data_IF_210776432768
#
_entry.id   IF_210776432768
#
_cell.length_a   1.000
_cell.length_b   1.000
_cell.length_c   1.000
_cell.angle_alpha   90.00
_cell.angle_beta   90.00
_cell.angle_gamma   90.00
#
_symmetry.space_group_name_H-M   'P 1'
#
loop_
_entity.id
_entity.type
_entity.pdbx_description
1 polymer ?
#
# COMPACT_ATOMS: atom_id res chain seq x y z
N UNK A 1 -16.84 -26.42 97.22
CA UNK A 1 -16.92 -27.52 96.19
C UNK A 1 -15.87 -26.81 95.31
N UNK A 2 -14.59 -27.42 94.75
CA UNK A 2 -13.68 -26.99 94.45
C UNK A 2 -14.11 -26.25 92.72
N UNK A 3 -14.16 -25.10 91.99
CA UNK A 3 -13.85 -24.86 90.74
C UNK A 3 -13.07 -24.47 90.23
N UNK A 4 -13.31 -24.34 88.94
CA UNK A 4 -11.76 -23.80 88.11
C UNK A 4 -12.78 -23.46 86.57
N UNK A 5 -11.90 -22.05 86.35
CA UNK A 5 -12.71 -21.19 85.03
C UNK A 5 -11.71 -21.20 83.87
N UNK A 6 -12.21 -21.46 82.54
CA UNK A 6 -11.16 -21.19 81.93
C UNK A 6 -11.52 -20.81 80.38
N UNK A 7 -9.88 -20.08 79.89
CA UNK A 7 -10.06 -19.25 78.92
C UNK A 7 -9.10 -19.38 77.87
N UNK A 8 -8.84 -18.68 76.72
CA UNK A 8 -7.89 -18.87 75.64
C UNK A 8 -7.12 -17.75 75.37
N UNK A 9 -6.26 -17.45 74.81
CA UNK A 9 -5.35 -15.91 74.17
C UNK A 9 -4.18 -16.42 73.68
N UNK A 10 -4.22 -16.07 72.48
CA UNK A 10 -5.35 -15.03 71.87
C UNK A 10 -6.43 -15.92 71.35
N UNK A 11 -7.34 -14.93 71.23
CA UNK A 11 -8.50 -15.75 70.38
C UNK A 11 -9.21 -14.67 70.12
N UNK A 12 -9.54 -14.92 68.49
CA UNK A 12 -8.97 -15.54 67.40
C UNK A 12 -7.52 -15.93 67.23
N UNK A 13 -7.06 -17.11 66.56
CA UNK A 13 -6.26 -17.25 66.18
C UNK A 13 -5.78 -17.45 64.73
N UNK A 14 -4.77 -17.44 63.90
CA UNK A 14 -4.59 -18.30 62.59
C UNK A 14 -4.43 -19.66 62.66
N UNK A 15 -4.33 -20.10 61.23
CA UNK A 15 -4.22 -21.68 61.67
C UNK A 15 -2.87 -21.93 61.66
N UNK A 16 -2.55 -22.74 62.85
CA UNK A 16 -1.23 -23.14 63.28
C UNK A 16 -0.20 -22.18 63.95
N UNK A 17 -1.36 -20.82 64.75
CA UNK A 17 -0.69 -19.98 65.60
C UNK A 17 -0.49 -20.58 67.40
N UNK A 18 0.20 -20.15 68.04
CA UNK A 18 0.12 -20.51 69.40
C UNK A 18 -0.91 -20.28 69.98
N UNK A 19 -2.48 -20.31 70.61
CA UNK A 19 -2.65 -19.93 71.34
C UNK A 19 -3.09 -21.02 73.25
N UNK A 20 -3.29 -20.26 74.37
CA UNK A 20 -2.45 -20.33 75.63
C UNK A 20 -3.98 -20.89 76.56
N UNK A 21 -4.55 -21.72 76.55
CA UNK A 21 -5.65 -22.00 77.21
C UNK A 21 -4.90 -21.72 78.83
N UNK A 22 -5.55 -20.78 79.85
CA UNK A 22 -5.55 -20.90 81.11
C UNK A 22 -6.65 -21.95 81.86
N UNK A 23 -6.40 -22.60 82.84
CA UNK A 23 -7.35 -23.06 83.52
C UNK A 23 -6.87 -22.42 85.20
N UNK A 24 -7.83 -21.39 85.72
CA UNK A 24 -7.59 -20.79 86.77
C UNK A 24 -8.69 -21.15 87.84
N UNK A 25 -8.13 -21.55 88.97
CA UNK A 25 -8.80 -22.05 90.35
C UNK A 25 -9.67 -20.97 90.92
N UNK A 26 -10.77 -20.85 91.03
CA UNK A 26 -11.86 -19.97 91.67
C UNK A 26 -11.76 -20.24 92.94
N UNK A 27 -10.79 -19.27 93.59
CA UNK A 27 -10.84 -19.60 95.67
C UNK A 27 -11.30 -20.62 96.12
N UNK A 28 -11.90 -21.69 95.82
CA UNK A 28 -12.87 -22.83 96.42
C UNK A 28 -11.77 -23.93 96.31
N UNK A 29 -11.82 -24.76 97.09
CA UNK A 29 -11.05 -26.07 97.19
C UNK A 29 -9.42 -25.78 97.52
N UNK A 30 -8.67 -27.03 97.48
CA UNK A 30 -7.50 -27.49 98.22
C UNK A 30 -7.01 -27.65 97.22
N UNK A 31 -5.64 -26.71 96.57
CA UNK A 31 -4.90 -27.34 95.47
C UNK A 31 -3.55 -28.18 96.22
N UNK A 32 -3.25 -29.18 94.48
CA UNK A 32 -3.35 -28.87 93.15
C UNK A 32 -4.92 -29.65 92.84
N UNK A 33 -5.37 -29.00 91.68
CA UNK A 33 -6.92 -30.03 91.22
C UNK A 33 -6.44 -30.59 89.67
N UNK A 34 -6.75 -31.73 90.20
CA UNK A 34 -7.17 -32.62 89.04
C UNK A 34 -8.42 -32.42 87.92
N UNK A 35 -8.09 -31.48 86.88
CA UNK A 35 -9.07 -31.20 85.83
C UNK A 35 -9.51 -32.11 84.55
N UNK A 36 -10.35 -32.76 84.56
CA UNK A 36 -10.78 -33.63 83.34
C UNK A 36 -11.79 -32.53 82.25
N UNK A 37 -11.43 -32.55 81.26
CA UNK A 37 -11.82 -31.75 79.97
C UNK A 37 -12.26 -32.29 79.11
N UNK A 38 -13.13 -32.08 77.77
CA UNK A 38 -12.70 -32.64 76.37
C UNK A 38 -12.34 -31.65 75.01
N UNK A 39 -11.69 -31.88 74.40
CA UNK A 39 -11.30 -31.46 73.57
C UNK A 39 -11.31 -32.02 72.19
N UNK A 40 -12.01 -31.91 71.05
CA UNK A 40 -12.55 -32.47 69.93
C UNK A 40 -13.17 -33.81 70.06
N UNK A 41 -13.83 -34.29 71.57
CA UNK A 41 -14.40 -35.54 71.57
C UNK A 41 -13.33 -36.38 72.18
N UNK A 42 -11.99 -36.31 73.05
CA UNK A 42 -11.78 -36.62 73.55
C UNK A 42 -10.68 -36.34 75.07
N UNK A 43 -11.37 -37.02 75.67
CA UNK A 43 -11.44 -36.85 77.06
C UNK A 43 -9.81 -36.45 77.82
N UNK A 44 -9.26 -35.48 78.48
CA UNK A 44 -8.06 -34.78 79.00
C UNK A 44 -8.28 -34.59 80.40
N UNK A 45 -7.29 -34.76 80.99
CA UNK A 45 -6.93 -34.49 82.24
C UNK A 45 -5.69 -33.95 83.09
N UNK A 46 -5.88 -33.04 83.33
CA UNK A 46 -4.78 -31.87 84.10
C UNK A 46 -4.55 -31.96 85.00
N UNK A 47 -3.13 -31.73 85.84
CA UNK A 47 -3.04 -31.19 87.29
C UNK A 47 -2.86 -29.78 87.35
N UNK A 48 -3.62 -29.22 88.09
CA UNK A 48 -3.55 -27.48 87.90
C UNK A 48 -3.26 -27.16 89.49
N UNK A 49 -1.96 -26.89 89.37
CA UNK A 49 -1.68 -26.04 90.91
C UNK A 49 -2.47 -24.53 90.83
N UNK A 50 -1.89 -24.15 92.35
CA UNK A 50 -3.34 -23.31 93.06
C UNK A 50 -2.82 -22.15 91.84
N UNK A 51 -1.89 -21.48 91.47
CA UNK A 51 -1.40 -19.99 90.73
C UNK A 51 -2.03 -20.72 89.21
N UNK A 52 -2.71 -21.49 88.84
CA UNK A 52 -3.31 -21.78 87.68
C UNK A 52 -2.40 -22.42 86.51
N UNK A 53 -2.97 -23.64 85.46
CA UNK A 53 -2.36 -24.23 84.57
C UNK A 53 -1.97 -23.39 83.27
N UNK A 54 -0.71 -23.44 82.77
CA UNK A 54 -1.04 -22.76 81.18
C UNK A 54 -0.90 -23.62 80.12
N UNK A 55 -1.59 -24.11 79.21
CA UNK A 55 -1.06 -25.00 78.03
C UNK A 55 -1.03 -24.50 76.63
N UNK A 56 -0.23 -24.76 76.25
CA UNK A 56 0.11 -24.22 74.96
C UNK A 56 -0.54 -24.84 73.83
N UNK A 57 -1.49 -24.67 72.74
CA UNK A 57 -2.44 -25.08 71.73
C UNK A 57 -2.04 -24.27 70.73
N UNK A 58 -1.90 -25.41 69.60
CA UNK A 58 -2.16 -24.48 67.59
C UNK A 58 -2.78 -25.27 66.70
N UNK A 59 -4.24 -25.42 66.94
CA UNK A 59 -5.04 -26.25 66.11
C UNK A 59 -5.04 -25.27 64.97
N UNK A 60 -5.59 -26.16 63.87
CA UNK A 60 -5.43 -25.84 62.43
C UNK A 60 -7.48 -25.52 62.07
N UNK A 61 -7.95 -25.81 63.21
CA UNK A 61 -9.37 -26.13 62.84
C UNK A 61 -10.60 -25.44 64.04
N UNK A 62 -11.38 -24.63 64.62
CA UNK A 62 -12.27 -24.74 65.41
C UNK A 62 -11.79 -25.64 66.27
N UNK A 63 -11.87 -25.34 67.83
CA UNK A 63 -11.21 -26.28 68.79
C UNK A 63 -12.07 -25.79 70.14
N UNK A 64 -12.86 -26.68 70.53
CA UNK A 64 -14.10 -25.99 72.14
C UNK A 64 -13.49 -27.35 73.00
N UNK A 65 -12.78 -25.95 73.82
CA UNK A 65 -12.66 -27.00 75.40
C UNK A 65 -13.58 -26.62 76.31
N UNK A 66 -14.05 -27.99 76.76
CA UNK A 66 -15.41 -28.60 77.72
C UNK A 66 -15.36 -29.22 79.06
N UNK A 67 -14.93 -28.44 80.52
CA UNK A 67 -14.82 -28.45 81.31
C UNK A 67 -15.79 -29.55 82.06
N UNK A 68 -15.31 -30.93 82.21
CA UNK A 68 -16.29 -31.80 83.08
C UNK A 68 -16.52 -32.04 84.24
N UNK A 69 -15.43 -31.85 84.91
CA UNK A 69 -15.13 -32.47 86.41
C UNK A 69 -13.53 -31.90 86.75
N UNK A 70 -13.89 -31.40 87.79
CA UNK A 70 -12.99 -31.07 88.96
C UNK A 70 -13.00 -31.60 90.18
N UNK A 71 -11.54 -32.10 90.56
CA UNK A 71 -10.93 -32.42 91.96
C UNK A 71 -10.04 -32.48 92.92
N UNK A 72 -10.06 -31.86 93.92
CA UNK A 72 -8.93 -31.01 94.85
C UNK A 72 -8.55 -32.32 95.54
N UNK A 73 -6.93 -32.33 96.19
CA UNK A 73 -6.28 -32.37 96.91
C UNK A 73 -7.00 -33.59 97.77
N UNK A 74 -7.75 -33.15 98.80
CA UNK A 74 -8.46 -33.57 99.72
C UNK A 74 -9.87 -34.37 99.47
N UNK A 75 -10.19 -34.79 98.44
CA UNK A 75 -11.19 -35.33 97.32
C UNK A 75 -12.50 -34.92 96.96
N UNK A 76 -12.60 -33.21 97.28
CA UNK A 76 -13.83 -32.78 97.29
C UNK A 76 -14.06 -33.15 95.34
N UNK A 77 -15.17 -32.98 95.19
CA UNK A 77 -15.63 -33.13 93.56
C UNK A 77 -16.35 -32.55 93.12
N UNK A 78 -16.23 -31.46 91.79
CA UNK A 78 -17.38 -30.81 91.20
C UNK A 78 -17.94 -31.16 89.71
N UNK A 79 -18.88 -31.46 89.12
CA UNK A 79 -19.49 -31.18 87.60
C UNK A 79 -19.07 -30.23 87.04
N UNK A 80 -18.36 -29.41 86.31
CA UNK A 80 -18.26 -28.43 85.61
C UNK A 80 -19.04 -28.46 84.25
N UNK A 81 -19.51 -27.15 83.62
CA UNK A 81 -20.08 -27.23 82.43
C UNK A 81 -19.37 -26.25 81.44
N UNK A 82 -18.46 -25.28 81.86
CA UNK A 82 -17.70 -24.39 81.32
C UNK A 82 -16.78 -24.78 79.98
N UNK A 83 -17.14 -23.96 78.81
CA UNK A 83 -16.75 -24.60 78.12
C UNK A 83 -16.12 -23.37 77.13
N UNK A 84 -14.99 -22.97 76.52
CA UNK A 84 -14.20 -22.06 75.59
C UNK A 84 -13.49 -22.56 74.38
N UNK A 85 -14.28 -21.93 73.58
CA UNK A 85 -14.05 -22.36 72.07
C UNK A 85 -12.70 -21.54 71.62
N UNK A 86 -12.06 -22.37 70.74
CA UNK A 86 -10.60 -21.64 69.86
C UNK A 86 -10.88 -21.34 68.92
N UNK A 87 -11.30 -19.99 68.14
CA UNK A 87 -11.75 -20.03 66.89
C UNK A 87 -10.35 -19.91 66.02
N UNK A 88 -10.10 -20.74 64.75
CA UNK A 88 -8.91 -20.66 63.84
C UNK A 88 -9.66 -19.99 63.04
N UNK A 89 -8.59 -19.23 62.04
CA UNK A 89 -8.90 -18.26 60.96
C UNK A 89 -7.93 -19.40 60.39
N UNK A 90 -8.52 -19.11 58.41
CA UNK A 90 -7.49 -19.88 57.86
C UNK A 90 -7.07 -18.38 57.27
N UNK A 91 -5.35 -18.81 56.62
CA UNK A 91 -4.85 -17.94 55.87
C UNK A 91 -5.25 -17.52 54.51
N UNK A 92 -5.19 -16.29 54.27
CA UNK A 92 -6.33 -16.04 52.94
C UNK A 92 -4.97 -16.36 51.98
N UNK A 93 -5.51 -16.89 50.93
CA UNK A 93 -4.98 -17.28 49.63
C UNK A 93 -5.78 -16.73 48.04
N UNK A 94 -4.75 -16.47 47.17
CA UNK A 94 -5.21 -16.29 45.94
C UNK A 94 -4.52 -16.90 44.75
N UNK A 95 -5.28 -17.10 43.72
CA UNK A 95 -4.81 -17.23 42.76
C UNK A 95 -4.71 -15.41 41.83
N UNK A 96 -3.63 -14.92 41.06
CA UNK A 96 -3.39 -13.71 41.46
C UNK A 96 -2.20 -14.15 39.62
N UNK A 97 -2.80 -13.38 38.58
CA UNK A 97 -2.49 -13.35 37.25
C UNK A 97 -2.46 -11.80 36.74
N UNK A 98 -1.57 -11.51 35.80
CA UNK A 98 -1.27 -10.33 35.11
C UNK A 98 -1.17 -11.20 33.59
N UNK A 99 -1.43 -10.22 32.46
CA UNK A 99 -1.19 -10.25 30.85
C UNK A 99 0.44 -9.86 31.30
N UNK A 100 1.11 -10.92 30.59
CA UNK A 100 2.34 -11.28 29.51
C UNK A 100 2.76 -10.23 29.03
N UNK A 101 2.14 -9.30 28.68
CA UNK A 101 2.18 -8.17 27.30
C UNK A 101 1.32 -7.05 27.59
N UNK A 102 1.33 -5.60 27.28
CA UNK A 102 0.40 -5.13 27.09
C UNK A 102 0.76 -3.73 26.17
N UNK A 103 -0.01 -2.86 25.71
CA UNK A 103 0.65 -1.48 24.81
C UNK A 103 0.82 -0.37 25.49
N UNK A 104 1.79 0.18 25.32
CA UNK A 104 2.21 1.77 26.05
C UNK A 104 1.36 2.54 26.49
N UNK A 105 0.92 2.98 27.59
CA UNK A 105 0.29 3.55 27.89
C UNK A 105 -1.25 3.05 28.18
N UNK A 106 -1.84 2.02 27.56
CA UNK A 106 -2.82 1.34 27.88
C UNK A 106 -2.89 0.58 29.61
N UNK A 107 -4.10 0.81 30.02
CA UNK A 107 -4.68 0.38 30.95
C UNK A 107 -4.67 -1.12 30.64
N UNK A 108 -3.95 -2.06 32.25
CA UNK A 108 -4.28 -3.33 32.03
C UNK A 108 -4.13 -3.84 34.02
N UNK A 109 -4.59 -4.93 33.96
CA UNK A 109 -4.87 -4.93 35.40
C UNK A 109 -4.37 -6.86 35.91
N UNK A 110 -3.71 -6.23 37.00
CA UNK A 110 -3.63 -7.48 37.62
C UNK A 110 -4.70 -8.40 38.79
N UNK A 111 -5.07 -9.61 38.34
CA UNK A 111 -6.54 -10.24 38.99
C UNK A 111 -6.03 -10.78 39.62
N UNK A 112 -6.99 -10.93 40.81
CA UNK A 112 -7.35 -12.06 42.24
C UNK A 112 -8.39 -12.50 42.33
N UNK A 113 -8.26 -13.75 42.11
CA UNK A 113 -9.37 -14.55 42.59
C UNK A 113 -9.00 -15.27 44.04
N UNK A 114 -9.19 -14.97 45.19
CA UNK A 114 -9.27 -15.45 46.47
C UNK A 114 -10.31 -16.38 46.96
N UNK A 115 -9.56 -17.72 47.68
CA UNK A 115 -9.98 -18.66 47.74
C UNK A 115 -9.90 -19.34 48.89
N UNK A 116 -9.10 -18.71 50.01
CA UNK A 116 -9.85 -18.52 51.20
C UNK A 116 -9.30 -16.90 52.09
N UNK A 117 -9.47 -16.86 53.41
CA UNK A 117 -9.22 -15.89 54.19
C UNK A 117 -10.87 -15.09 54.67
N UNK A 118 -11.17 -14.36 55.19
CA UNK A 118 -12.21 -13.54 55.46
C UNK A 118 -11.82 -11.88 54.90
N UNK A 119 -13.08 -11.56 53.96
CA UNK A 119 -13.18 -10.38 52.89
C UNK A 119 -13.21 -9.36 54.35
N UNK A 120 -12.87 -8.00 53.90
CA UNK A 120 -12.10 -7.66 52.96
C UNK A 120 -10.09 -7.96 53.02
N UNK A 121 -9.76 -7.72 52.01
CA UNK A 121 -8.26 -7.92 51.98
C UNK A 121 -7.43 -7.12 51.59
N UNK A 122 -6.57 -6.36 52.13
CA UNK A 122 -5.38 -5.80 52.01
C UNK A 122 -4.05 -6.25 51.39
N UNK A 123 -4.08 -6.35 49.82
CA UNK A 123 -3.20 -6.53 49.53
C UNK A 123 -1.92 -5.47 49.17
N UNK A 124 -0.95 -5.80 49.42
CA UNK A 124 0.59 -5.56 49.87
C UNK A 124 1.12 -5.45 48.48
N UNK A 125 1.46 -4.61 48.04
CA UNK A 125 2.36 -4.89 46.74
C UNK A 125 3.69 -3.72 46.52
N UNK A 126 4.34 -4.09 45.86
CA UNK A 126 5.07 -3.49 45.39
C UNK A 126 5.79 -3.22 43.35
N UNK A 127 5.93 -1.80 43.23
CA UNK A 127 5.81 -1.24 41.96
C UNK A 127 7.45 -0.98 41.79
N UNK A 128 8.31 -1.21 41.23
CA UNK A 128 9.97 -1.16 40.89
C UNK A 128 10.63 -0.83 42.78
N UNK A 129 9.74 -1.48 43.11
CA UNK A 129 10.10 -1.01 45.20
C UNK A 129 9.49 -0.20 45.81
N UNK A 130 8.63 0.18 45.52
CA UNK A 130 7.68 1.48 46.02
C UNK A 130 6.18 0.51 46.50
N UNK A 131 6.03 0.89 47.74
CA UNK A 131 5.16 -0.14 48.18
C UNK A 131 3.61 0.51 48.22
N UNK A 132 2.79 -0.15 47.64
CA UNK A 132 1.27 0.44 48.22
C UNK A 132 0.41 -0.86 48.39
N UNK A 133 -0.96 -0.23 49.05
CA UNK A 133 -2.07 -1.11 49.99
C UNK A 133 -3.17 -0.95 49.02
N UNK A 134 -3.43 -2.15 48.73
CA UNK A 134 -5.18 -2.05 47.65
C UNK A 134 -6.11 -2.98 48.81
N UNK A 135 -7.28 -2.17 49.21
CA UNK A 135 -8.48 -2.94 49.85
C UNK A 135 -9.28 -3.95 49.08
N UNK A 136 -9.19 -4.70 48.78
CA UNK A 136 -10.42 -5.83 47.71
C UNK A 136 -11.49 -6.31 48.74
N UNK A 137 -12.62 -5.46 48.46
CA UNK A 137 -13.64 -6.35 49.45
C UNK A 137 -14.73 -7.48 48.54
N UNK A 138 -14.33 -7.90 47.58
CA UNK A 138 -15.13 -9.07 46.62
C UNK A 138 -14.31 -10.42 46.70
N UNK A 139 -14.72 -11.64 46.40
CA UNK A 139 -13.79 -12.93 45.92
C UNK A 139 -12.86 -12.91 45.15
N UNK A 140 -13.49 -11.89 44.06
CA UNK A 140 -12.72 -11.27 42.52
C UNK A 140 -12.40 -9.88 42.89
N UNK A 141 -11.27 -9.89 42.50
CA UNK A 141 -11.01 -8.36 42.20
C UNK A 141 -9.59 -7.69 41.56
N UNK A 142 -9.55 -6.60 41.46
CA UNK A 142 -7.69 -6.49 40.03
C UNK A 142 -7.50 -4.92 40.85
N UNK A 143 -6.25 -5.01 40.89
CA UNK A 143 -5.32 -3.49 40.44
C UNK A 143 -5.28 -3.08 39.07
N UNK A 144 -5.90 -2.15 38.74
CA UNK A 144 -5.30 -1.49 37.94
C UNK A 144 -4.40 -0.48 37.53
N UNK A 145 -3.45 -1.06 36.32
CA UNK A 145 -2.13 -0.58 36.08
C UNK A 145 -1.79 0.02 34.99
N UNK A 146 -0.71 1.03 34.65
CA UNK A 146 -0.67 1.55 33.74
C UNK A 146 0.53 1.85 33.05
N UNK A 147 1.44 0.88 32.62
CA UNK A 147 2.33 0.77 32.55
C UNK A 147 3.32 1.36 30.98
N UNK A 148 3.77 2.53 31.01
CA UNK A 148 4.83 2.55 29.81
C UNK A 148 6.34 2.35 29.89
N UNK A 149 6.50 1.15 30.34
CA UNK A 149 7.85 0.55 30.62
C UNK A 149 7.59 -0.44 31.01
N UNK A 150 8.46 -1.48 30.44
CA UNK A 150 9.08 -2.84 31.60
C UNK A 150 8.66 -2.70 32.76
N UNK A 151 7.83 -3.41 33.76
CA UNK A 151 7.70 -3.15 35.03
C UNK A 151 7.62 -4.36 36.09
N UNK A 152 8.56 -4.49 36.84
CA UNK A 152 7.98 -5.76 37.83
C UNK A 152 7.16 -5.41 39.17
N UNK A 153 6.39 -5.84 39.42
CA UNK A 153 5.36 -5.75 40.20
C UNK A 153 5.49 -7.09 41.21
N UNK A 154 5.54 -6.85 42.91
CA UNK A 154 6.22 -8.08 43.79
C UNK A 154 4.66 -7.73 44.39
N UNK A 155 4.16 -8.79 44.49
CA UNK A 155 2.97 -9.02 45.65
C UNK A 155 3.49 -9.83 46.43
N UNK A 156 3.86 -9.15 48.23
CA UNK A 156 4.24 -9.07 49.24
C UNK A 156 3.51 -9.73 49.86
N UNK A 157 2.23 -8.95 50.50
CA UNK A 157 1.46 -9.82 51.34
C UNK A 157 0.06 -9.66 50.85
N UNK A 158 -0.92 -10.73 51.85
CA UNK A 158 -2.56 -10.44 52.15
C UNK A 158 -2.76 -10.63 52.93
N UNK A 159 -3.26 -9.57 53.71
CA UNK A 159 -3.96 -9.75 54.87
C UNK A 159 -5.60 -9.49 55.05
N UNK A 160 -5.99 -10.33 55.91
CA UNK A 160 -7.81 -10.52 55.71
C UNK A 160 -8.05 -9.59 56.89
N UNK A 161 -9.54 -9.79 56.62
CA UNK A 161 -10.19 -9.09 57.67
C UNK A 161 -10.18 -9.55 59.41
N UNK A 162 -9.67 -10.72 59.57
CA UNK A 162 -9.33 -11.71 60.56
C UNK A 162 -7.99 -11.30 60.71
N UNK A 163 -7.04 -10.38 60.51
CA UNK A 163 -5.65 -9.81 60.39
C UNK A 163 -4.64 -11.27 60.35
N UNK A 164 -5.47 -12.49 59.53
CA UNK A 164 -4.17 -13.55 59.18
C UNK A 164 -3.33 -12.85 57.63
N UNK A 165 -2.34 -12.94 57.75
CA UNK A 165 -1.31 -12.33 56.74
C UNK A 165 -0.47 -14.01 56.17
N UNK A 166 -0.76 -13.71 55.24
CA UNK A 166 0.13 -14.62 53.69
C UNK A 166 1.37 -14.08 53.20
N UNK A 167 2.44 -13.78 53.57
CA UNK A 167 3.84 -13.61 52.87
C UNK A 167 4.03 -13.83 51.23
N UNK A 168 3.73 -13.71 50.57
CA UNK A 168 3.57 -14.12 49.06
C UNK A 168 5.28 -13.94 48.54
N UNK A 169 5.64 -12.55 48.12
CA UNK A 169 6.73 -12.66 47.54
C UNK A 169 6.82 -13.07 46.19
N UNK A 170 5.72 -12.89 45.76
CA UNK A 170 5.35 -13.31 44.10
C UNK A 170 5.76 -12.05 42.85
N UNK A 171 6.75 -12.16 42.07
CA UNK A 171 7.30 -11.38 40.88
C UNK A 171 6.33 -11.63 39.87
N UNK A 172 5.48 -10.72 39.61
CA UNK A 172 4.96 -10.25 38.23
C UNK A 172 5.42 -9.29 37.30
N UNK A 173 5.58 -10.07 35.82
CA UNK A 173 6.23 -8.62 34.88
C UNK A 173 5.53 -8.47 33.91
N UNK A 174 5.09 -7.30 33.31
CA UNK A 174 4.53 -7.28 32.20
C UNK A 174 5.95 -6.81 31.09
N UNK A 175 6.08 -7.00 30.01
CA UNK A 175 6.27 -6.37 28.39
C UNK A 175 5.21 -5.38 28.29
N UNK A 176 6.00 -4.56 27.54
CA UNK A 176 5.35 -3.19 26.61
C UNK A 176 6.22 -3.12 25.68
N UNK A 177 4.51 -3.09 24.64
CA UNK A 177 5.07 -3.32 23.05
C UNK A 177 4.67 -2.15 22.84
N UNK A 178 5.68 -1.35 21.99
CA UNK A 178 5.70 0.62 21.32
C UNK A 178 5.08 0.37 21.00
N UNK A 179 4.42 1.72 20.86
CA UNK A 179 2.96 2.13 19.79
C UNK A 179 3.31 2.14 18.30
N UNK A 180 2.96 1.88 17.29
CA UNK A 180 3.17 2.15 16.06
C UNK A 180 3.33 3.58 15.76
N UNK A 181 4.37 3.88 15.20
CA UNK A 181 4.10 5.69 14.68
C UNK A 181 4.35 5.85 12.90
N UNK A 182 3.56 6.19 12.12
CA UNK A 182 3.24 6.07 10.83
C UNK A 182 3.62 7.79 10.53
N UNK A 183 4.03 7.79 8.97
CA UNK A 183 4.01 9.13 8.53
C UNK A 183 3.65 8.40 7.00
N UNK A 184 2.75 9.06 6.65
CA UNK A 184 2.37 9.47 4.81
C UNK A 184 2.83 10.53 4.03
N UNK A 185 3.65 9.96 3.28
CA UNK A 185 4.31 10.69 2.21
C UNK A 185 4.19 10.82 0.36
N UNK A 186 4.47 11.29 -0.17
CA UNK A 186 4.37 11.07 -1.78
C UNK A 186 2.96 11.97 -2.14
N UNK A 187 2.93 11.11 -3.46
CA UNK A 187 1.47 11.96 -4.19
C UNK A 187 2.31 12.60 -5.19
N UNK A 188 1.54 13.84 -5.93
CA UNK A 188 1.95 14.73 -6.88
C UNK A 188 0.80 15.07 -7.98
N UNK A 189 1.32 15.93 -8.96
CA UNK A 189 0.35 16.10 -10.13
C UNK A 189 0.70 15.06 -11.25
N UNK A 190 -0.18 14.11 -11.50
CA UNK A 190 -0.28 13.34 -13.07
C UNK A 190 -0.94 13.57 -13.92
N UNK A 191 -0.68 12.90 -14.68
CA UNK A 191 -1.48 13.31 -16.57
C UNK A 191 -2.26 12.68 -16.25
N UNK A 192 -3.42 12.41 -17.03
CA UNK A 192 -4.67 11.64 -17.49
C UNK A 192 -4.44 10.56 -18.45
N UNK A 193 -2.97 10.26 -19.03
CA UNK A 193 -2.73 9.54 -19.50
C UNK A 193 -2.31 7.97 -19.14
N UNK A 194 -2.98 7.38 -17.64
CA UNK A 194 -2.62 6.61 -17.18
C UNK A 194 -1.53 6.45 -16.18
N UNK A 195 -0.85 7.54 -16.35
CA UNK A 195 0.30 7.87 -15.19
C UNK A 195 0.08 7.41 -13.82
N UNK A 196 0.98 6.97 -12.99
CA UNK A 196 0.65 7.01 -11.16
C UNK A 196 1.73 8.22 -10.70
N UNK A 197 0.96 8.39 -9.15
CA UNK A 197 1.54 8.76 -8.69
C UNK A 197 1.86 7.52 -7.18
N UNK A 198 3.37 7.78 -6.78
CA UNK A 198 3.54 6.79 -5.14
C UNK A 198 3.06 7.40 -4.34
N UNK A 199 2.52 6.78 -3.11
CA UNK A 199 2.02 6.73 -2.38
C UNK A 199 2.61 5.62 -1.16
N UNK A 200 3.58 6.58 -0.34
CA UNK A 200 4.58 5.50 0.77
C UNK A 200 3.84 5.60 1.90
N UNK A 201 3.48 4.50 2.64
CA UNK A 201 3.62 4.94 4.42
C UNK A 201 4.92 4.11 4.90
N UNK A 202 5.42 4.97 5.84
CA UNK A 202 6.62 5.02 6.89
C UNK A 202 6.11 4.47 8.04
N UNK A 203 6.72 3.54 8.67
CA UNK A 203 6.54 3.21 9.91
C UNK A 203 7.49 3.16 10.54
N UNK A 204 7.83 3.60 11.78
CA UNK A 204 8.81 4.10 12.27
C UNK A 204 9.08 2.71 13.91
N UNK A 205 7.79 2.21 14.21
CA UNK A 205 7.81 2.12 15.75
C UNK A 205 7.08 0.67 15.91
N UNK A 206 6.46 -0.09 16.63
CA UNK A 206 5.51 -1.07 16.73
C UNK A 206 5.92 -2.45 15.97
N UNK A 207 5.61 -3.41 16.47
CA UNK A 207 5.50 -4.98 15.97
C UNK A 207 5.00 -5.40 14.58
N UNK A 208 5.50 -5.36 13.46
CA UNK A 208 5.29 -5.76 11.82
C UNK A 208 4.79 -6.99 12.21
N UNK A 209 3.91 -7.55 11.19
CA UNK A 209 3.08 -7.03 10.39
C UNK A 209 2.21 -5.95 11.09
N UNK A 210 1.84 -4.55 9.86
CA UNK A 210 0.84 -3.52 10.27
C UNK A 210 -0.42 -3.65 8.96
N UNK A 211 -1.53 -3.24 9.70
CA UNK A 211 -2.88 -2.77 9.03
C UNK A 211 -2.87 -1.47 9.43
N UNK A 212 -3.30 -1.12 7.87
CA UNK A 212 -3.54 0.43 8.02
C UNK A 212 -4.40 0.67 7.57
N UNK A 213 -5.68 1.61 7.97
CA UNK A 213 -6.50 2.00 7.32
C UNK A 213 -6.43 3.80 7.00
N UNK A 214 -6.80 3.49 5.46
CA UNK A 214 -7.13 5.00 5.04
C UNK A 214 -7.82 4.99 4.84
N UNK A 215 -8.24 6.65 3.96
CA UNK A 215 -9.23 7.24 3.23
C UNK A 215 -8.11 8.07 2.05
N UNK A 216 -9.23 8.45 0.75
CA UNK A 216 -9.30 8.68 -0.20
C UNK A 216 -10.36 9.54 -0.48
N UNK A 217 -10.43 10.65 -0.41
CA UNK A 217 -11.48 11.58 -0.26
C UNK A 217 -12.81 11.03 0.88
N UNK A 218 -13.81 10.18 0.33
CA UNK A 218 -14.54 9.41 0.76
C UNK A 218 -14.51 8.15 0.91
N UNK A 219 -13.67 7.27 0.18
CA UNK A 219 -13.33 6.16 0.04
C UNK A 219 -12.60 5.46 1.16
N UNK A 220 -13.16 4.52 1.79
CA UNK A 220 -11.89 3.67 2.69
C UNK A 220 -11.13 2.69 2.17
N UNK A 221 -10.55 2.33 2.50
CA UNK A 221 -9.65 1.72 2.00
C UNK A 221 -8.45 0.83 3.37
N UNK A 222 -7.90 -0.43 3.27
CA UNK A 222 -7.83 -1.31 4.45
C UNK A 222 -6.26 -1.70 3.38
N UNK A 223 -5.30 -1.87 3.95
CA UNK A 223 -4.11 -2.79 3.49
C UNK A 223 -3.39 -3.15 4.88
N UNK A 224 -3.43 -4.54 4.56
CA UNK A 224 -3.17 -5.67 5.62
C UNK A 224 -1.18 -6.23 5.50
N UNK A 225 -1.10 -6.29 6.23
CA UNK A 225 0.48 -7.23 6.59
C UNK A 225 1.74 -6.78 5.89
N UNK A 226 1.77 -4.94 6.32
CA UNK A 226 2.82 -4.32 5.70
C UNK A 226 4.17 -4.67 6.75
N UNK A 227 5.30 -4.19 6.01
CA UNK A 227 6.75 -3.76 6.74
C UNK A 227 6.39 -2.54 7.30
N UNK A 228 7.90 -2.39 7.88
CA UNK A 228 8.17 -0.67 8.00
C UNK A 228 7.89 0.57 6.92
N UNK A 229 7.82 -0.29 5.43
CA UNK A 229 7.87 0.76 4.95
C UNK A 229 7.19 0.02 3.77
N UNK A 230 5.68 0.69 2.90
CA UNK A 230 4.96 0.04 1.63
C UNK A 230 4.80 1.39 1.05
N UNK A 231 5.05 0.98 -0.31
CA UNK A 231 4.85 2.39 -1.43
C UNK A 231 3.72 1.14 -2.40
N UNK A 232 2.68 2.22 -3.11
CA UNK A 232 1.88 1.63 -3.74
C UNK A 232 1.21 2.91 -4.88
N UNK A 233 1.46 2.38 -6.13
CA UNK A 233 1.08 3.43 -7.38
C UNK A 233 -0.50 3.81 -7.17
N UNK A 234 -0.92 5.06 -7.81
CA UNK A 234 -2.21 5.26 -7.85
C UNK A 234 -2.33 6.34 -8.75
N UNK A 235 -3.73 6.20 -9.60
CA UNK A 235 -3.86 7.19 -10.30
C UNK A 235 -5.74 8.08 -9.64
N UNK A 236 -6.01 7.63 -8.88
CA UNK A 236 -7.05 8.38 -8.03
C UNK A 236 -6.50 9.56 -7.65
N UNK A 237 -7.27 10.49 -8.10
CA UNK A 237 -6.80 11.93 -7.24
C UNK A 237 -7.71 11.99 -5.95
N UNK A 238 -7.41 12.83 -4.84
CA UNK A 238 -7.56 13.33 -3.60
C UNK A 238 -6.54 13.30 -2.91
N UNK A 239 -6.95 13.78 -1.68
CA UNK A 239 -6.34 13.67 -0.47
C UNK A 239 -5.99 12.50 0.66
N UNK A 240 -5.29 11.98 0.63
CA UNK A 240 -5.10 10.57 1.35
C UNK A 240 -4.26 10.80 2.61
N UNK A 241 -5.65 9.93 3.66
CA UNK A 241 -5.43 10.44 4.93
C UNK A 241 -5.48 8.81 5.99
N UNK A 242 -4.10 8.78 6.71
CA UNK A 242 -4.36 7.60 7.53
C UNK A 242 -5.25 8.01 8.65
N UNK A 243 -6.16 6.48 8.77
CA UNK A 243 -7.26 6.58 9.70
C UNK A 243 -7.40 5.90 11.09
N UNK A 244 -6.06 4.55 11.03
CA UNK A 244 -6.14 4.03 11.84
C UNK A 244 -4.75 2.92 11.62
N UNK A 245 -3.88 2.84 12.38
CA UNK A 245 -2.77 1.53 12.29
C UNK A 245 -2.54 0.86 13.28
N UNK A 246 -2.97 -0.33 13.09
CA UNK A 246 -2.60 -1.36 14.46
C UNK A 246 -1.40 -2.34 13.88
N UNK A 247 -1.04 -2.83 14.89
CA UNK A 247 0.40 -4.33 14.63
C UNK A 247 -0.26 -5.06 15.05
N UNK A 248 0.51 -6.09 14.88
CA UNK A 248 0.91 -7.64 15.18
C UNK A 248 0.22 -7.99 17.10
N UNK A 249 0.80 -6.69 17.34
CA UNK A 249 0.28 -6.91 18.60
C UNK A 249 -1.29 -5.84 19.11
N UNK A 250 -1.90 -5.79 18.40
CA UNK A 250 -2.97 -4.81 18.49
C UNK A 250 -2.43 -3.39 18.77
N UNK A 251 -2.08 -3.11 19.07
CA UNK A 251 -1.59 -1.82 19.70
C UNK A 251 -1.82 -0.90 18.25
N UNK A 252 -1.91 0.44 18.84
CA UNK A 252 -2.76 0.88 17.93
C UNK A 252 -1.68 2.40 17.87
N UNK A 253 -1.56 3.36 16.58
CA UNK A 253 -0.83 4.60 16.45
C UNK A 253 -1.16 5.27 17.44
N UNK A 254 -0.54 6.23 18.00
CA UNK A 254 -0.44 7.59 18.51
C UNK A 254 0.14 8.66 18.01
N UNK A 255 0.56 8.76 16.83
CA UNK A 255 1.07 9.21 15.82
C UNK A 255 1.12 8.68 14.59
N UNK A 256 0.14 10.06 13.67
CA UNK A 256 -0.08 10.20 12.33
C UNK A 256 -0.01 11.27 11.92
N UNK A 257 1.49 11.13 11.12
CA UNK A 257 1.88 12.69 10.83
C UNK A 257 2.30 12.50 8.93
N UNK A 258 2.60 13.50 8.20
CA UNK A 258 2.59 13.56 6.62
C UNK A 258 1.02 13.98 6.15
N UNK A 259 1.21 14.20 4.72
CA UNK A 259 0.04 13.95 4.17
C UNK A 259 0.63 13.62 2.38
N UNK A 260 -0.39 13.03 2.02
CA UNK A 260 0.07 12.87 0.52
C UNK A 260 -1.50 13.67 -0.61
N UNK A 261 -1.14 14.25 -1.64
CA UNK A 261 -2.35 14.25 -2.13
C UNK A 261 -2.21 14.29 -3.83
N UNK A 262 -2.58 13.48 -4.76
CA UNK A 262 -2.64 12.88 -5.95
C UNK A 262 -3.50 14.15 -6.43
N UNK A 263 -3.24 15.13 -8.09
CA UNK A 263 -4.07 15.54 -8.62
C UNK A 263 -3.65 15.41 -10.09
N UNK A 264 -5.03 14.79 -11.11
CA UNK A 264 -5.24 14.72 -11.95
C UNK A 264 -5.06 15.63 -13.02
N UNK A 265 -4.29 16.09 -13.76
CA UNK A 265 -4.15 17.22 -15.05
C UNK A 265 -4.72 16.68 -15.97
N UNK A 266 -5.79 17.55 -16.74
CA UNK A 266 -6.50 17.06 -18.07
C UNK A 266 -5.40 16.83 -19.14
N UNK A 267 -5.40 15.75 -20.12
CA UNK A 267 -4.14 16.40 -21.13
C UNK A 267 -4.51 16.98 -22.08
N UNK A 268 -4.01 18.06 -22.74
CA UNK A 268 -4.48 18.85 -23.97
C UNK A 268 -4.79 17.45 -24.89
N UNK A 269 -5.62 18.59 -26.00
CA UNK A 269 -5.84 17.78 -27.13
C UNK A 269 -5.23 18.83 -28.57
N UNK A 270 -4.15 17.59 -29.15
CA UNK A 270 -3.57 17.91 -30.30
C UNK A 270 -4.47 17.97 -31.47
N UNK A 271 -4.20 18.97 -32.38
CA UNK A 271 -5.29 19.12 -33.56
C UNK A 271 -4.41 20.20 -34.42
N UNK A 272 -4.57 19.62 -35.77
CA UNK A 272 -3.82 20.73 -36.68
C UNK A 272 -4.17 20.91 -38.15
N UNK A 273 -4.11 21.76 -38.76
CA UNK A 273 -5.26 21.88 -40.10
C UNK A 273 -3.85 22.69 -41.30
N UNK A 274 -3.48 21.46 -42.06
CA UNK A 274 -3.02 22.43 -43.22
C UNK A 274 -3.58 23.12 -44.72
N UNK A 275 -2.96 23.82 -45.24
CA UNK A 275 -3.92 23.86 -46.15
C UNK A 275 -2.47 24.89 -47.59
N UNK A 276 -2.37 24.69 -48.57
CA UNK A 276 -3.08 23.04 -49.05
C UNK A 276 -2.44 22.28 -48.53
N UNK A 277 -2.86 21.05 -48.77
CA UNK A 277 -2.63 19.57 -48.51
C UNK A 277 -0.87 18.97 -49.33
N UNK A 278 -1.44 19.09 -50.47
CA UNK A 278 -0.68 18.89 -51.07
C UNK A 278 -0.32 20.30 -52.77
N UNK A 279 0.85 20.52 -53.19
CA UNK A 279 1.14 21.23 -54.20
C UNK A 279 2.49 21.01 -54.56
N UNK A 280 2.98 21.73 -55.83
CA UNK A 280 4.01 21.70 -56.60
C UNK A 280 5.24 22.06 -55.95
N UNK A 281 6.24 21.93 -56.25
CA UNK A 281 7.45 22.62 -55.98
C UNK A 281 7.80 23.89 -56.55
N UNK A 282 7.33 24.32 -57.82
CA UNK A 282 6.55 25.64 -57.92
C UNK A 282 6.67 26.44 -57.06
N UNK A 283 5.36 25.82 -55.69
CA UNK A 283 4.91 27.00 -55.26
C UNK A 283 4.53 26.15 -53.71
N UNK A 284 5.97 25.76 -53.30
CA UNK A 284 5.88 24.71 -52.09
C UNK A 284 5.27 25.57 -50.80
N UNK A 285 4.82 26.39 -50.57
CA UNK A 285 4.41 26.82 -49.61
C UNK A 285 2.72 26.07 -48.80
N UNK A 286 3.07 25.85 -47.54
CA UNK A 286 1.96 25.25 -46.78
C UNK A 286 1.73 26.26 -45.71
N UNK A 287 0.51 26.41 -45.33
CA UNK A 287 -0.09 27.37 -44.02
C UNK A 287 -0.25 26.19 -43.40
N UNK A 288 0.21 26.41 -41.77
CA UNK A 288 0.01 25.04 -40.86
C UNK A 288 -1.26 25.74 -39.81
N UNK A 289 -1.96 25.61 -38.84
CA UNK A 289 -3.12 26.41 -38.50
C UNK A 289 -2.95 25.25 -37.22
N UNK A 290 -2.57 25.73 -36.09
CA UNK A 290 -2.86 24.91 -34.74
C UNK A 290 -4.62 25.56 -34.12
N UNK A 291 -4.95 24.26 -34.36
CA UNK A 291 -6.24 24.22 -33.75
C UNK A 291 -6.66 23.49 -32.44
N UNK A 292 -5.39 22.56 -31.40
CA UNK A 292 -5.68 22.39 -30.15
C UNK A 292 -6.30 23.00 -29.49
N UNK A 293 -6.51 22.56 -28.06
CA UNK A 293 -7.22 23.26 -27.31
C UNK A 293 -6.08 22.43 -26.06
N UNK A 294 -6.31 23.76 -25.17
CA UNK A 294 -5.65 23.26 -23.47
C UNK A 294 -3.98 22.96 -23.34
N UNK A 295 -3.17 23.31 -24.47
CA UNK A 295 -1.91 23.70 -24.04
C UNK A 295 -1.03 25.56 -24.03
N UNK A 296 -0.29 25.00 -23.49
CA UNK A 296 0.71 26.59 -23.68
C UNK A 296 1.53 26.66 -24.52
N UNK A 297 2.14 25.88 -24.94
CA UNK A 297 3.14 25.61 -25.71
C UNK A 297 3.18 24.90 -26.76
N UNK A 298 3.97 24.46 -27.94
CA UNK A 298 3.91 23.74 -29.07
C UNK A 298 5.06 23.86 -29.89
N UNK A 299 5.36 22.58 -30.44
CA UNK A 299 6.72 22.52 -30.87
C UNK A 299 6.34 21.87 -32.44
N UNK A 300 6.54 22.42 -33.74
CA UNK A 300 6.43 21.97 -34.56
C UNK A 300 7.31 21.17 -35.43
N UNK A 301 7.49 19.99 -36.25
CA UNK A 301 8.21 19.30 -37.20
C UNK A 301 7.64 19.30 -38.41
N UNK A 302 8.58 19.61 -39.56
CA UNK A 302 7.56 19.65 -40.77
C UNK A 302 8.69 18.38 -41.79
N UNK A 303 8.96 17.15 -40.75
CA UNK A 303 10.00 16.42 -41.62
C UNK A 303 10.77 16.69 -42.63
N UNK A 304 11.42 17.67 -42.91
CA UNK A 304 12.15 18.39 -43.42
C UNK A 304 13.85 18.38 -43.23
N UNK A 305 13.76 18.39 -41.62
CA UNK A 305 14.67 18.50 -40.78
C UNK A 305 14.45 19.86 -40.25
N UNK A 306 13.56 20.86 -40.56
CA UNK A 306 13.31 21.65 -40.03
C UNK A 306 12.07 21.92 -38.86
N UNK A 307 12.22 22.50 -37.41
CA UNK A 307 11.18 22.72 -36.74
C UNK A 307 11.00 24.60 -36.15
N UNK A 308 9.62 24.43 -35.67
CA UNK A 308 9.26 25.97 -35.10
C UNK A 308 8.94 25.98 -33.71
N UNK A 309 8.93 26.30 -32.96
CA UNK A 309 8.56 26.94 -31.64
C UNK A 309 7.63 28.11 -32.01
N UNK A 310 6.00 27.88 -31.94
CA UNK A 310 5.24 29.04 -31.73
C UNK A 310 4.30 28.74 -30.62
N UNK A 311 4.15 30.41 -30.21
CA UNK A 311 2.84 31.06 -29.18
C UNK A 311 1.96 31.01 -30.54
N UNK A 312 2.49 30.67 -31.60
CA UNK A 312 1.19 31.78 -32.75
C UNK A 312 0.22 30.25 -33.45
N UNK A 313 -1.10 30.52 -33.32
CA UNK A 313 -2.15 29.63 -33.75
C UNK A 313 -1.51 29.38 -35.38
N UNK A 314 -0.83 30.08 -36.35
CA UNK A 314 -0.66 29.70 -37.42
C UNK A 314 0.99 30.33 -37.78
N UNK A 315 1.41 29.12 -38.96
CA UNK A 315 2.36 29.72 -39.79
C UNK A 315 2.52 29.22 -41.22
N UNK A 316 3.33 29.86 -41.87
CA UNK A 316 3.58 29.05 -42.98
C UNK A 316 4.72 28.12 -43.25
N UNK A 317 5.38 27.50 -43.70
CA UNK A 317 6.53 26.84 -43.96
C UNK A 317 6.53 25.99 -45.81
N UNK A 318 7.83 26.48 -46.46
CA UNK A 318 8.18 26.18 -47.11
C UNK A 318 9.29 25.14 -47.18
N UNK A 319 8.68 24.41 -48.16
CA UNK A 319 9.72 23.05 -48.84
C UNK A 319 10.26 23.30 -50.03
N UNK A 320 11.85 22.81 -49.86
CA UNK A 320 12.90 22.99 -50.49
C UNK A 320 13.00 21.70 -51.64
N UNK A 321 12.41 20.69 -51.41
CA UNK A 321 12.43 19.28 -51.67
C UNK A 321 10.82 19.04 -52.20
N UNK A 322 11.02 17.74 -53.15
CA UNK A 322 9.45 17.12 -53.51
C UNK A 322 9.67 16.12 -52.80
N UNK A 323 8.38 15.61 -52.45
CA UNK A 323 8.14 14.44 -51.54
C UNK A 323 6.93 14.51 -50.31
N UNK A 324 6.91 13.13 -49.93
CA UNK A 324 5.86 13.20 -48.75
C UNK A 324 6.20 13.67 -46.77
N UNK A 325 5.61 14.58 -46.58
CA UNK A 325 5.85 15.07 -45.26
C UNK A 325 5.37 14.71 -44.23
N UNK A 326 5.80 13.84 -43.13
CA UNK A 326 4.64 13.81 -41.91
C UNK A 326 4.93 14.92 -41.15
N UNK A 327 4.04 15.94 -40.66
CA UNK A 327 4.43 16.99 -40.27
C UNK A 327 3.27 16.80 -38.63
N UNK A 328 4.15 16.73 -37.69
CA UNK A 328 3.58 16.95 -36.34
C UNK A 328 3.67 18.45 -35.66
N UNK A 329 2.18 18.66 -34.85
CA UNK A 329 2.67 19.54 -33.79
C UNK A 329 2.56 19.03 -32.23
N UNK A 330 3.48 18.75 -31.66
CA UNK A 330 3.55 18.46 -30.23
C UNK A 330 3.63 19.25 -29.08
N UNK A 331 2.85 19.42 -28.35
CA UNK A 331 1.69 20.56 -27.39
C UNK A 331 2.40 19.89 -26.20
N UNK A 332 2.05 21.21 -24.85
CA UNK A 332 2.33 20.95 -23.97
C UNK A 332 1.69 21.90 -23.43
N UNK A 333 0.68 21.37 -21.96
CA UNK A 333 -0.36 22.08 -21.20
C UNK A 333 0.56 23.39 -19.81
N UNK A 334 0.43 23.84 -19.26
CA UNK A 334 1.02 24.19 -18.41
C UNK A 334 1.80 23.05 -16.64
N UNK A 335 0.45 22.10 -17.17
CA UNK A 335 0.86 21.27 -16.28
C UNK A 335 2.06 19.48 -16.66
N UNK A 336 2.37 20.21 -17.88
CA UNK A 336 3.39 19.35 -18.29
C UNK A 336 2.83 18.20 -18.83
N UNK A 337 1.43 18.19 -19.10
CA UNK A 337 0.76 17.38 -19.90
C UNK A 337 0.85 17.20 -21.82
N UNK A 338 1.20 16.50 -22.44
CA UNK A 338 1.60 16.07 -23.64
C UNK A 338 0.68 15.38 -24.36
N UNK A 339 0.58 16.07 -26.09
CA UNK A 339 -0.52 15.41 -26.77
C UNK A 339 0.27 15.54 -28.22
N UNK A 340 0.29 14.61 -29.34
CA UNK A 340 0.99 15.10 -30.59
C UNK A 340 0.14 14.50 -32.17
N UNK A 341 -0.13 15.64 -32.87
CA UNK A 341 -1.39 15.42 -34.11
C UNK A 341 -0.27 15.22 -34.99
N UNK A 342 -0.34 14.81 -36.09
CA UNK A 342 0.36 14.75 -37.42
C UNK A 342 -0.92 15.05 -38.86
N UNK A 343 0.19 15.45 -39.81
CA UNK A 343 -0.70 15.74 -40.96
C UNK A 343 0.06 15.18 -41.99
N UNK A 344 0.10 14.80 -43.14
CA UNK A 344 1.14 14.18 -44.12
C UNK A 344 0.81 15.29 -45.35
N UNK A 345 1.61 15.81 -45.82
CA UNK A 345 1.87 16.71 -46.85
C UNK A 345 2.35 16.18 -47.81
N UNK A 346 2.09 16.45 -49.20
CA UNK A 346 2.53 16.22 -50.34
C UNK A 346 3.11 17.17 -51.09
N UNK A 347 4.79 17.52 -51.76
CA UNK A 347 5.05 18.32 -52.83
C UNK A 347 5.13 17.38 -53.95
N UNK A 348 4.65 17.52 -54.59
CA UNK A 348 4.75 16.86 -56.01
C UNK A 348 5.56 17.83 -56.83
N UNK A 349 6.47 17.29 -58.06
CA UNK A 349 7.14 17.69 -59.03
C UNK A 349 6.49 18.34 -60.15
N UNK A 350 7.32 19.79 -60.50
CA UNK A 350 6.58 20.62 -61.30
C UNK A 350 6.21 19.55 -62.92
N UNK A 351 4.92 20.24 -63.57
CA UNK A 351 4.91 19.63 -64.82
C UNK A 351 6.24 19.80 -65.68
N UNK A 352 6.72 18.62 -66.12
CA UNK A 352 7.83 19.25 -67.46
C UNK A 352 7.35 18.04 -68.28
N UNK A 353 8.27 18.05 -69.70
CA UNK A 353 7.83 17.28 -70.42
C UNK A 353 9.01 17.55 -71.60
N UNK A 354 9.64 16.49 -72.46
CA UNK A 354 10.40 16.71 -72.92
C UNK A 354 10.41 15.31 -74.47
N UNK A 355 10.42 15.48 -75.49
CA UNK A 355 9.66 14.05 -76.42
C UNK A 355 10.89 14.91 -77.72
N UNK A 356 12.17 13.73 -77.64
CA UNK A 356 12.48 13.92 -78.56
C UNK A 356 12.14 13.75 -80.08
N UNK A 357 12.96 13.88 -81.29
CA UNK A 357 12.41 14.29 -82.28
C UNK A 357 13.14 13.42 -83.41
N UNK A 358 13.79 12.27 -82.59
CA UNK A 358 14.83 11.51 -83.92
C UNK A 358 15.17 10.30 -82.71
N UNK A 359 15.39 8.75 -82.94
CA UNK A 359 15.92 8.13 -82.45
C UNK A 359 16.95 7.39 -83.56
N UNK A 360 17.78 6.20 -82.84
CA UNK A 360 18.84 5.42 -83.55
C UNK A 360 18.55 4.14 -83.15
N UNK A 361 17.15 2.90 -82.84
CA UNK A 361 18.48 1.78 -82.55
C UNK A 361 18.83 0.79 -83.19
N UNK A 362 20.21 1.03 -82.87
CA UNK A 362 21.56 0.60 -83.35
C UNK A 362 22.70 -0.25 -82.66
N UNK A 363 21.87 -0.64 -81.06
CA UNK A 363 22.24 -1.10 -79.71
C UNK A 363 24.11 -0.11 -79.62
N UNK A 364 24.11 0.79 -79.78
CA UNK A 364 25.46 1.73 -79.26
C UNK A 364 24.88 2.28 -78.10
N UNK A 365 24.00 1.93 -77.39
CA UNK A 365 23.05 2.51 -76.23
C UNK A 365 23.20 3.82 -75.94
N UNK A 366 22.96 4.98 -77.43
CA UNK A 366 23.11 6.09 -77.62
C UNK A 366 21.76 6.13 -78.36
N UNK A 367 19.99 6.53 -77.98
CA UNK A 367 19.34 7.33 -78.34
C UNK A 367 18.74 6.31 -79.17
N UNK A 368 19.05 4.60 -78.43
CA UNK A 368 18.19 3.50 -79.29
C UNK A 368 16.81 3.28 -79.03
N UNK A 369 16.01 3.93 -77.91
CA UNK A 369 15.02 4.16 -77.80
C UNK A 369 14.41 5.59 -78.02
N UNK A 370 13.00 5.38 -78.48
CA UNK A 370 12.01 6.66 -78.47
C UNK A 370 10.92 7.09 -77.25
N UNK A 371 11.59 7.69 -76.43
CA UNK A 371 10.81 7.56 -75.37
C UNK A 371 10.62 9.23 -74.56
N UNK A 372 9.62 9.81 -74.71
CA UNK A 372 8.90 11.57 -74.30
C UNK A 372 9.35 10.99 -72.26
N UNK A 373 10.09 11.56 -72.07
CA UNK A 373 10.64 11.63 -70.83
C UNK A 373 9.72 13.02 -69.80
N UNK A 374 9.22 12.62 -69.08
CA UNK A 374 7.51 13.79 -68.39
C UNK A 374 8.05 13.45 -67.00
N UNK A 375 7.61 14.35 -66.23
CA UNK A 375 7.31 14.57 -65.05
C UNK A 375 6.11 15.24 -64.20
N UNK A 376 5.79 14.76 -62.84
CA UNK A 376 4.20 15.49 -62.74
C UNK A 376 3.38 14.92 -63.35
N UNK A 377 3.00 13.28 -63.66
CA UNK A 377 2.07 12.86 -64.78
C UNK A 377 1.09 12.04 -63.73
N UNK A 378 -0.12 11.56 -63.77
CA UNK A 378 -0.75 11.41 -63.39
C UNK A 378 -1.17 9.84 -64.31
N UNK A 379 -1.47 10.13 -65.24
CA UNK A 379 -2.21 9.16 -65.71
C UNK A 379 -1.30 9.49 -67.76
N UNK A 380 -0.30 8.18 -68.45
CA UNK A 380 0.07 8.67 -69.69
C UNK A 380 0.01 7.45 -70.65
N UNK A 381 -1.10 8.06 -71.38
CA UNK A 381 -1.23 6.92 -72.68
C UNK A 381 -0.02 7.55 -74.05
N UNK A 382 0.67 6.71 -74.47
CA UNK A 382 1.60 7.14 -75.82
C UNK A 382 1.49 6.35 -76.84
N UNK A 383 1.52 6.44 -78.12
CA UNK A 383 0.95 5.87 -79.30
C UNK A 383 2.47 6.41 -80.31
N UNK A 384 2.29 5.17 -80.63
CA UNK A 384 3.32 5.85 -82.63
C UNK A 384 2.48 5.32 -83.79
N UNK A 385 2.16 6.03 -84.46
CA UNK A 385 1.81 5.73 -86.03
C UNK A 385 2.54 5.66 -87.04
N UNK A 386 2.71 4.42 -88.10
CA UNK A 386 3.10 4.40 -89.37
C UNK A 386 2.33 5.60 -89.89
N UNK A 387 2.90 5.61 -91.33
CA UNK A 387 2.38 6.73 -92.48
C UNK A 387 1.03 6.62 -92.75
N UNK A 388 0.89 5.20 -92.60
CA UNK A 388 -0.99 4.49 -93.36
C UNK A 388 -1.76 4.67 -91.89
N UNK A 389 -1.25 5.23 -90.89
CA UNK A 389 -2.62 4.97 -89.30
C UNK A 389 -2.28 4.35 -88.85
N UNK A 390 -1.76 3.19 -89.01
CA UNK A 390 -1.36 2.00 -88.15
C UNK A 390 -0.87 2.18 -87.23
N UNK A 391 -1.44 1.93 -86.13
CA UNK A 391 -0.51 1.88 -84.73
C UNK A 391 0.32 0.70 -84.86
N UNK A 392 1.70 0.75 -84.35
CA UNK A 392 2.64 0.19 -84.49
C UNK A 392 3.25 -0.08 -83.07
N UNK A 393 3.01 1.08 -81.80
CA UNK A 393 3.26 0.88 -80.86
C UNK A 393 2.58 1.80 -79.87
N UNK A 394 2.34 1.31 -78.55
CA UNK A 394 1.84 1.55 -77.87
C UNK A 394 1.75 1.50 -76.01
N UNK A 395 2.18 1.95 -75.30
CA UNK A 395 2.30 2.44 -73.81
C UNK A 395 1.62 2.95 -72.95
N UNK A 396 1.26 2.75 -71.51
CA UNK A 396 0.91 3.55 -70.56
C UNK A 396 1.49 3.57 -69.68
N UNK A 397 2.90 3.06 -69.75
CA UNK A 397 3.72 3.41 -68.48
C UNK A 397 4.70 4.61 -69.33
N UNK A 398 5.33 5.31 -68.55
CA UNK A 398 6.32 6.65 -68.26
C UNK A 398 7.55 6.02 -67.70
N UNK A 399 8.57 7.12 -67.96
CA UNK A 399 9.40 7.35 -67.33
C UNK A 399 10.10 8.81 -66.92
N UNK A 400 10.93 9.54 -66.26
CA UNK A 400 11.34 10.70 -65.31
C UNK A 400 12.88 10.79 -65.43
N UNK A 401 13.52 9.54 -66.39
CA UNK A 401 14.76 9.10 -66.18
C UNK A 401 15.02 8.19 -67.36
N UNK A 402 15.85 8.34 -68.22
CA UNK A 402 15.73 7.60 -69.84
C UNK A 402 17.16 6.63 -69.36
N UNK A 403 17.90 6.49 -68.74
CA UNK A 403 19.31 5.62 -68.44
C UNK A 403 18.65 4.94 -67.69
N UNK A 404 17.90 4.61 -66.31
CA UNK A 404 16.76 3.76 -66.13
C UNK A 404 16.08 2.74 -66.78
N UNK A 405 15.67 3.58 -67.67
CA UNK A 405 14.78 2.96 -68.85
C UNK A 405 15.42 2.16 -69.51
N UNK A 406 16.66 2.68 -70.59
CA UNK A 406 17.44 1.95 -71.43
C UNK A 406 18.22 1.01 -71.37
N UNK A 407 18.72 0.92 -69.58
CA UNK A 407 19.22 -0.19 -69.14
C UNK A 407 18.59 -1.37 -68.52
N UNK A 408 16.99 -1.40 -68.68
CA UNK A 408 16.04 -2.14 -67.86
C UNK A 408 15.30 -2.94 -69.32
N UNK A 409 15.28 -2.25 -70.10
CA UNK A 409 14.26 -2.20 -71.59
C UNK A 409 13.29 -1.91 -70.82
N UNK A 410 12.52 -0.57 -70.35
CA UNK A 410 11.49 -0.51 -69.94
C UNK A 410 10.23 -0.53 -70.96
N UNK A 411 9.06 -0.91 -70.71
CA UNK A 411 7.61 -0.76 -71.67
C UNK A 411 7.38 0.55 -71.95
N UNK A 412 7.50 1.73 -71.45
CA UNK A 412 7.77 3.39 -71.39
C UNK A 412 8.43 3.77 -73.00
N UNK A 413 9.07 2.65 -73.86
CA UNK A 413 10.46 3.37 -74.21
C UNK A 413 9.75 2.12 -75.94
N UNK A 414 10.07 3.01 -77.08
CA UNK A 414 9.87 2.16 -78.04
C UNK A 414 11.20 2.00 -78.99
N UNK A 415 11.49 0.99 -79.07
CA UNK A 415 12.87 0.37 -79.53
C UNK A 415 12.92 0.05 -81.02
N UNK A 416 11.88 0.72 -81.62
CA UNK A 416 11.63 0.72 -83.08
C UNK A 416 11.39 -0.53 -83.62
N UNK A 417 10.90 -1.30 -83.22
CA UNK A 417 9.69 -2.55 -83.62
C UNK A 417 8.05 -2.19 -83.20
N UNK A 418 8.00 -3.23 -84.40
CA UNK A 418 6.29 -2.86 -84.23
C UNK A 418 5.72 -4.02 -83.52
N UNK A 419 4.53 -3.55 -83.05
CA UNK A 419 3.97 -3.69 -81.86
C UNK A 419 4.31 -4.97 -80.33
N UNK A 420 5.70 -4.35 -80.14
CA UNK A 420 6.85 -4.74 -79.78
C UNK A 420 7.30 -6.23 -79.74
N UNK A 421 6.93 -6.16 -81.22
CA UNK A 421 7.33 -7.81 -81.83
C UNK A 421 8.89 -8.09 -81.77
N UNK A 422 9.40 -8.74 -82.82
CA UNK A 422 10.95 -8.99 -83.22
C UNK A 422 10.92 -8.25 -84.63
N UNK A 423 10.23 -7.93 -85.38
CA UNK A 423 10.27 -6.92 -86.78
C UNK A 423 10.62 -5.69 -86.61
N UNK A 424 11.41 -5.42 -86.64
CA UNK A 424 11.68 -3.71 -87.10
C UNK A 424 10.78 -2.91 -88.09
N UNK A 425 10.49 -1.63 -87.33
CA UNK A 425 9.74 -1.05 -88.57
C UNK A 425 10.75 -0.38 -89.19
N UNK A 426 10.32 0.26 -90.72
CA UNK A 426 11.15 0.59 -91.41
C UNK A 426 11.54 2.01 -91.03
N UNK A 427 12.63 2.41 -91.79
CA UNK A 427 13.31 4.23 -91.42
C UNK A 427 12.56 5.07 -92.11
N UNK A 428 12.13 5.81 -91.56
CA UNK A 428 11.14 6.83 -92.03
C UNK A 428 10.72 8.01 -90.78
N UNK A 429 9.78 8.76 -91.31
CA UNK A 429 9.10 9.32 -90.29
C UNK A 429 7.70 8.52 -90.05
N UNK A 430 7.48 8.44 -88.42
CA UNK A 430 6.45 8.59 -87.61
C UNK A 430 5.45 9.35 -87.67
N UNK A 431 4.23 8.77 -87.06
CA UNK A 431 3.30 10.35 -86.44
C UNK A 431 3.18 9.47 -84.76
N UNK A 432 3.55 10.37 -83.56
CA UNK A 432 3.27 10.03 -82.81
C UNK A 432 1.60 10.88 -82.09
N UNK A 433 1.14 10.49 -80.73
CA UNK A 433 -0.07 11.13 -80.32
C UNK A 433 0.50 10.32 -78.55
N UNK A 434 0.92 11.58 -77.82
CA UNK A 434 0.69 11.65 -76.20
C UNK A 434 -0.27 12.36 -75.39
N UNK A 435 -0.80 11.51 -74.90
CA UNK A 435 -2.50 11.66 -73.91
C UNK A 435 -1.47 11.88 -72.84
N UNK A 436 -1.63 12.55 -72.05
CA UNK A 436 -1.51 12.70 -70.08
C UNK A 436 -2.01 13.73 -69.61
N UNK A 437 -2.39 13.06 -68.21
CA UNK A 437 -3.18 13.14 -67.14
C UNK A 437 -2.30 14.38 -66.42
N UNK A 438 -2.05 15.39 -66.29
CA UNK A 438 -0.88 16.02 -64.72
C UNK A 438 -1.30 15.85 -63.64
N UNK A 439 -0.77 15.82 -62.28
CA UNK A 439 -1.09 15.59 -61.41
C UNK A 439 -2.07 16.55 -60.47
N UNK A 440 -2.16 17.43 -61.39
CA UNK A 440 -3.62 18.54 -60.79
C UNK A 440 -4.38 18.57 -61.44
N UNK A 441 -4.59 17.31 -62.62
CA UNK A 441 -5.61 16.72 -63.10
C UNK A 441 -6.20 17.38 -64.26
N UNK A 442 -5.13 18.28 -65.26
CA UNK A 442 -5.39 18.91 -66.10
C UNK A 442 -4.92 17.82 -67.67
N UNK A 443 -5.71 17.82 -68.54
CA UNK A 443 -5.32 16.78 -69.46
C UNK A 443 -4.74 17.59 -70.77
N UNK A 444 -3.57 17.04 -71.29
CA UNK A 444 -2.75 17.61 -72.01
C UNK A 444 -2.33 16.81 -73.06
N UNK A 445 -2.64 16.89 -74.45
CA UNK A 445 -2.37 16.19 -75.53
C UNK A 445 -1.06 16.86 -76.62
N UNK A 446 -0.39 16.04 -77.16
CA UNK A 446 0.94 16.25 -77.62
C UNK A 446 0.87 15.56 -78.82
N UNK A 447 1.26 15.97 -79.92
CA UNK A 447 0.82 15.34 -81.39
C UNK A 447 2.18 15.41 -82.15
N UNK A 448 2.84 14.68 -82.66
CA UNK A 448 3.94 15.22 -83.94
C UNK A 448 4.41 13.79 -84.59
N UNK A 449 5.36 14.24 -85.20
CA UNK A 449 6.16 13.61 -86.25
C UNK A 449 7.54 13.07 -85.42
N UNK A 450 7.95 11.85 -85.46
CA UNK A 450 9.83 11.44 -84.86
C UNK A 450 10.31 10.95 -85.98
N UNK A 451 11.40 10.66 -86.27
CA UNK A 451 12.38 9.65 -87.72
C UNK A 451 13.07 8.79 -86.71
N UNK A 452 12.56 7.42 -87.59
CA UNK A 452 13.66 6.40 -87.37
C UNK A 452 14.63 6.74 -88.32
N UNK A 453 15.68 6.46 -87.61
CA UNK A 453 17.48 6.59 -88.10
C UNK A 453 17.94 4.91 -88.22
N UNK A 454 18.59 4.70 -89.04
CA UNK A 454 19.47 3.51 -88.70
C UNK A 454 20.75 3.10 -89.12
#
# INVERSE_FOLDING_TARGET
>A
LPDIDITVTPNPICTGENATILFSPLATGTPPYIVDYTTNGTNMSENVPGSGLNITVNPNTDETYVLNHVSDSKGCESNLTDSVTLIVNEYPQANITIPNENCDGEVTQIQFNFTSGAAPWDVNYSTNGIPTTVNISNPTGSISINPSSQTNYIIESITDDKNCTTNLNQSLSISINPLPEIILSGGGSICNDGSTADITFTINSGTPPYTVNYSVGLLNNIVSNLGNSYTFPTNTSGVYNIQDVTDNKGCKAVSISGSAYVNINPIPEANITAYPQSTTIKDPIINFIDVSNGHTNGIWNFDDGNTSITNFNQLTHTYLDTGIYNVYLAIESDSGCKDTAWQTIMIYPDFTIYIPNAFTPNNDLYNDYFIPIVEGVAEYEFNVYDRLGTRIFRTNDYTNDYLSCVNNMCSAAWDGKINNGTEYAPKGIYIYSLVLTDINGKIRTYEGSLMLIR
#
